data_IF_151771499308
#
_entry.id   IF_151771499308
#
_cell.length_a   1.000
_cell.length_b   1.000
_cell.length_c   1.000
_cell.angle_alpha   90.00
_cell.angle_beta   90.00
_cell.angle_gamma   90.00
#
_symmetry.space_group_name_H-M   'P 1'
#
loop_
_entity.id
_entity.type
_entity.pdbx_description
1 polymer ?
#
# COMPACT_ATOMS: atom_id res chain seq x y z
N UNK A 1 13.24 -15.88 27.93
CA UNK A 1 12.07 -15.70 27.93
C UNK A 1 11.23 -14.35 26.95
N UNK A 2 11.18 -15.11 25.53
CA UNK A 2 10.87 -14.27 24.68
C UNK A 2 9.69 -13.57 24.93
N UNK A 3 9.40 -12.31 25.07
CA UNK A 3 8.39 -11.41 25.49
C UNK A 3 7.53 -11.40 23.85
N UNK A 4 6.78 -12.33 23.23
CA UNK A 4 5.56 -12.89 22.21
C UNK A 4 5.23 -11.24 22.76
N UNK A 5 5.24 -10.62 21.71
CA UNK A 5 4.41 -8.97 22.14
C UNK A 5 3.23 -9.50 21.56
N UNK A 6 1.73 -9.88 21.87
CA UNK A 6 0.94 -10.07 21.84
C UNK A 6 0.19 -9.22 21.26
N UNK A 7 0.01 -9.54 19.86
CA UNK A 7 -1.11 -8.45 18.96
C UNK A 7 -2.26 -7.95 19.87
N UNK A 8 -2.63 -6.10 19.86
CA UNK A 8 -3.67 -6.18 20.50
C UNK A 8 -4.49 -6.87 19.57
N UNK A 9 -5.88 -6.87 20.25
CA UNK A 9 -7.23 -7.68 19.76
C UNK A 9 -7.78 -6.20 18.42
N UNK A 10 -7.22 -5.56 18.55
CA UNK A 10 -7.98 -4.47 17.15
C UNK A 10 -6.91 -3.99 16.30
N UNK A 11 -5.79 -4.66 16.42
CA UNK A 11 -4.96 -4.47 14.97
C UNK A 11 -5.60 -5.03 13.77
N UNK A 12 -5.82 -4.75 13.05
CA UNK A 12 -6.20 -5.33 11.56
C UNK A 12 -4.87 -6.04 11.27
N UNK A 13 -5.24 -6.98 10.26
CA UNK A 13 -4.78 -7.72 9.64
C UNK A 13 -3.98 -7.41 8.46
N UNK A 14 -3.01 -7.77 8.16
CA UNK A 14 -1.92 -6.71 7.31
C UNK A 14 -1.60 -8.12 6.12
N UNK A 15 -2.32 -8.51 4.67
CA UNK A 15 -2.14 -9.32 3.68
C UNK A 15 -0.79 -8.50 2.82
N UNK A 16 0.58 -8.96 3.19
CA UNK A 16 1.42 -8.17 2.53
C UNK A 16 1.82 -8.95 1.08
N UNK A 17 2.08 -8.42 -0.24
CA UNK A 17 2.84 -8.86 -1.11
C UNK A 17 4.40 -8.02 -0.46
N UNK A 18 5.33 -8.91 -0.07
CA UNK A 18 6.47 -8.50 0.19
C UNK A 18 7.68 -8.83 -0.95
N UNK A 19 8.34 -7.71 -1.47
CA UNK A 19 9.24 -8.43 -2.23
C UNK A 19 11.36 -7.75 -2.17
N UNK A 20 11.69 -8.69 -1.72
CA UNK A 20 13.44 -8.16 -1.51
C UNK A 20 14.11 -8.62 -3.04
N UNK A 21 14.80 -7.73 -3.60
CA UNK A 21 15.38 -7.17 -4.84
C UNK A 21 16.88 -9.14 -4.25
N UNK A 22 17.07 -9.04 -5.49
CA UNK A 22 17.93 -10.34 -5.05
C UNK A 22 19.39 -10.30 -4.67
N UNK A 23 20.10 -10.54 -3.87
CA UNK A 23 21.79 -9.99 -3.37
C UNK A 23 21.61 -8.71 -3.07
N UNK A 24 20.74 -7.99 -2.97
CA UNK A 24 21.09 -6.30 -2.46
C UNK A 24 21.02 -6.64 -0.76
N UNK A 25 20.98 -7.11 0.03
CA UNK A 25 20.72 -7.24 1.01
C UNK A 25 22.72 -7.90 1.77
N UNK A 26 22.51 -8.86 0.88
CA UNK A 26 24.32 -8.94 0.92
C UNK A 26 25.02 -8.14 0.32
N UNK A 27 25.06 -7.36 -0.59
CA UNK A 27 25.99 -6.30 -1.14
C UNK A 27 26.01 -5.35 -0.52
N UNK A 28 24.69 -4.56 0.23
CA UNK A 28 25.00 -3.87 0.90
C UNK A 28 25.72 -3.86 2.19
N UNK A 29 26.04 -5.16 2.60
CA UNK A 29 26.95 -5.67 3.82
C UNK A 29 25.78 -4.87 5.15
N UNK A 30 24.37 -4.78 4.69
CA UNK A 30 23.83 -4.35 5.60
C UNK A 30 23.73 -5.57 6.94
N UNK A 31 24.08 -4.99 8.25
CA UNK A 31 23.89 -6.17 9.60
C UNK A 31 22.41 -6.24 9.73
N UNK A 32 21.72 -7.32 8.28
CA UNK A 32 20.81 -8.20 8.73
C UNK A 32 19.66 -7.41 9.71
N UNK A 33 19.02 -6.29 9.78
CA UNK A 33 17.83 -6.19 10.65
C UNK A 33 16.67 -7.45 10.41
N UNK A 34 15.57 -7.14 11.56
CA UNK A 34 14.38 -7.78 11.06
C UNK A 34 13.96 -7.76 9.63
N UNK A 35 13.72 -5.98 9.23
CA UNK A 35 13.17 -5.57 7.95
C UNK A 35 13.81 -6.19 6.79
N UNK A 36 14.78 -6.30 6.38
CA UNK A 36 15.78 -6.44 5.17
C UNK A 36 16.37 -8.17 4.96
N UNK A 37 15.54 -8.97 5.76
CA UNK A 37 16.25 -10.89 6.23
C UNK A 37 15.05 -11.30 5.46
N UNK A 38 15.41 -11.92 4.15
CA UNK A 38 14.83 -12.76 3.65
C UNK A 38 13.71 -13.59 4.19
N UNK A 39 14.62 -14.05 5.51
CA UNK A 39 13.24 -15.02 6.29
C UNK A 39 12.77 -14.57 7.22
N UNK A 40 13.05 -12.94 7.71
CA UNK A 40 11.96 -12.30 8.76
C UNK A 40 11.42 -11.02 8.25
N UNK A 41 11.53 -10.51 7.19
CA UNK A 41 11.41 -9.30 6.73
C UNK A 41 9.96 -9.01 6.19
N UNK A 42 9.37 -9.88 5.69
CA UNK A 42 7.70 -9.81 5.32
C UNK A 42 6.92 -9.86 6.96
N UNK A 43 7.00 -10.77 8.05
CA UNK A 43 6.65 -11.15 9.17
C UNK A 43 6.71 -9.44 9.83
N UNK A 44 8.29 -8.92 9.88
CA UNK A 44 8.01 -7.92 10.33
C UNK A 44 7.85 -6.68 9.81
N UNK A 45 7.67 -6.49 8.56
CA UNK A 45 6.71 -5.32 7.71
C UNK A 45 5.57 -5.48 8.30
N UNK A 46 4.55 -6.93 7.91
CA UNK A 46 3.54 -6.80 7.86
C UNK A 46 2.91 -6.71 9.82
N UNK A 47 4.07 -6.91 10.36
CA UNK A 47 3.60 -6.12 11.64
C UNK A 47 3.68 -4.87 11.88
N UNK A 48 4.57 -4.71 11.57
CA UNK A 48 4.97 -2.79 11.83
C UNK A 48 3.69 -1.92 11.35
N UNK A 49 3.49 -2.65 9.64
CA UNK A 49 2.53 -2.16 9.36
C UNK A 49 1.12 -1.83 9.69
N UNK A 50 0.83 -3.58 10.48
CA UNK A 50 -0.45 -3.62 11.08
C UNK A 50 -0.84 -2.61 12.38
N UNK A 51 0.46 -2.30 13.29
CA UNK A 51 0.57 -1.42 14.51
C UNK A 51 0.20 -0.19 13.95
N UNK A 52 0.94 0.37 12.75
CA UNK A 52 0.84 2.21 11.99
C UNK A 52 -0.98 2.10 11.21
N UNK A 53 -1.11 1.21 11.01
CA UNK A 53 -2.84 0.68 10.48
C UNK A 53 -3.55 1.05 11.85
N UNK A 54 -3.70 0.67 12.85
CA UNK A 54 -4.07 1.04 14.32
C UNK A 54 -3.91 2.03 14.49
N UNK A 55 -2.68 2.54 14.71
CA UNK A 55 -2.71 4.01 15.76
C UNK A 55 -3.18 5.12 14.73
N UNK A 56 -3.35 4.71 13.22
CA UNK A 56 -3.82 5.78 12.32
C UNK A 56 -5.36 5.78 12.09
N UNK A 57 -6.17 4.51 13.35
CA UNK A 57 -7.35 4.08 12.51
C UNK A 57 -8.84 5.51 12.88
N UNK A 58 -8.13 5.95 13.73
CA UNK A 58 -9.06 7.54 13.78
C UNK A 58 -9.49 8.34 13.04
N UNK A 59 -7.76 8.31 12.11
CA UNK A 59 -7.40 9.41 11.26
C UNK A 59 -7.96 8.63 9.86
N UNK A 60 -8.05 7.71 9.49
CA UNK A 60 -8.01 6.96 8.31
C UNK A 60 -9.68 7.08 7.93
N UNK A 61 -10.52 7.79 6.77
CA UNK A 61 -11.92 8.12 6.49
C UNK A 61 -12.59 6.91 6.93
N UNK A 62 -13.69 7.10 7.63
CA UNK A 62 -14.71 5.96 8.01
C UNK A 62 -14.80 4.75 7.29
N UNK A 63 -15.08 5.22 5.48
CA UNK A 63 -15.11 4.44 4.32
C UNK A 63 -14.26 3.58 4.47
N UNK A 64 -12.70 3.76 4.73
CA UNK A 64 -12.11 3.06 4.45
C UNK A 64 -11.52 2.14 5.67
N UNK A 65 -12.21 2.62 6.96
CA UNK A 65 -11.59 1.75 8.00
C UNK A 65 -12.17 0.07 7.55
N UNK A 66 -11.41 -0.64 7.74
CA UNK A 66 -11.69 -2.11 7.59
C UNK A 66 -10.50 -2.71 8.94
N UNK A 67 -10.59 -4.10 9.05
CA UNK A 67 -10.42 -5.17 10.10
C UNK A 67 -9.32 -5.90 8.98
N UNK A 68 -9.07 -5.58 7.73
CA UNK A 68 -8.02 -5.80 7.07
C UNK A 68 -7.56 -5.56 5.94
N UNK A 69 -6.53 -5.18 5.83
CA UNK A 69 -5.73 -4.11 4.56
C UNK A 69 -4.91 -4.99 3.42
N UNK A 70 -4.55 -4.88 2.27
CA UNK A 70 -3.61 -5.53 1.44
C UNK A 70 -2.73 -4.73 0.91
N UNK A 71 -1.40 -4.67 0.94
CA UNK A 71 -0.17 -3.55 0.39
C UNK A 71 0.32 -4.16 -0.50
N UNK A 72 1.25 -3.78 -1.34
CA UNK A 72 2.44 -4.51 -1.71
C UNK A 72 4.09 -3.71 -1.09
N UNK A 73 5.35 -3.97 -0.45
CA UNK A 73 5.86 -3.49 -0.43
C UNK A 73 7.42 -4.54 -1.09
N UNK A 74 8.00 -3.93 -2.02
CA UNK A 74 9.37 -3.89 -2.59
C UNK A 74 10.32 -3.13 -2.15
N UNK A 75 11.59 -3.92 -1.33
CA UNK A 75 12.95 -3.08 -1.32
C UNK A 75 13.51 -3.84 -2.68
N UNK A 76 13.92 -2.64 -3.41
CA UNK A 76 14.91 -2.70 -4.65
C UNK A 76 16.11 -1.86 -4.87
N UNK A 77 16.48 -1.99 -6.10
CA UNK A 77 18.40 -1.14 -6.27
C UNK A 77 17.59 -0.27 -7.16
N UNK A 78 18.48 0.76 -7.47
CA UNK A 78 18.35 2.22 -7.50
C UNK A 78 18.43 2.12 -9.48
N UNK A 79 18.52 1.18 -10.09
CA UNK A 79 17.95 1.10 -11.23
C UNK A 79 16.26 0.68 -11.68
N UNK A 80 16.00 -0.15 -11.07
CA UNK A 80 14.83 -0.92 -10.83
C UNK A 80 13.91 0.51 -10.60
N UNK A 81 14.38 1.00 -9.39
CA UNK A 81 13.50 2.44 -9.29
C UNK A 81 13.34 3.71 -9.92
N UNK A 82 14.28 4.00 -10.90
CA UNK A 82 15.46 4.54 -11.52
C UNK A 82 14.08 4.15 -12.84
N UNK A 83 13.63 3.10 -13.37
CA UNK A 83 13.11 2.58 -14.65
C UNK A 83 11.38 3.14 -13.93
N UNK A 84 10.99 2.82 -12.47
CA UNK A 84 9.60 3.13 -12.35
C UNK A 84 9.79 4.91 -12.48
N UNK A 85 10.96 5.19 -11.77
CA UNK A 85 10.27 6.93 -11.47
C UNK A 85 10.15 7.50 -13.28
N UNK A 86 11.02 7.24 -14.09
CA UNK A 86 10.94 7.47 -15.36
C UNK A 86 9.46 6.87 -16.43
N UNK A 87 9.33 5.46 -15.82
CA UNK A 87 7.39 5.61 -16.43
C UNK A 87 6.61 6.24 -15.70
N UNK A 88 6.38 6.52 -14.37
CA UNK A 88 5.51 7.31 -13.83
C UNK A 88 5.60 8.22 -13.83
N UNK A 89 6.83 9.13 -13.47
CA UNK A 89 6.77 10.50 -12.81
C UNK A 89 7.72 11.23 -13.87
N UNK A 90 8.26 10.42 -15.47
CA UNK A 90 8.80 11.29 -16.46
C UNK A 90 10.08 11.56 -15.61
N UNK A 91 10.98 11.24 -14.95
CA UNK A 91 12.05 11.33 -14.20
C UNK A 91 12.87 10.31 -14.21
N UNK A 92 14.24 10.78 -15.22
CA UNK A 92 15.22 9.81 -15.45
C UNK A 92 15.99 9.98 -14.65
N UNK A 93 15.95 9.36 -13.21
CA UNK A 93 16.69 9.26 -12.52
C UNK A 93 16.18 8.31 -10.85
N UNK A 94 17.03 7.63 -10.05
CA UNK A 94 16.69 7.30 -8.87
C UNK A 94 15.87 8.21 -7.75
N UNK A 95 14.69 7.62 -6.78
CA UNK A 95 14.50 8.19 -6.25
C UNK A 95 14.31 6.95 -5.00
N UNK A 96 14.47 7.88 -3.74
CA UNK A 96 14.12 6.83 -2.18
C UNK A 96 13.00 6.33 -2.11
N UNK A 97 11.71 6.62 -2.09
CA UNK A 97 10.93 5.70 -2.16
C UNK A 97 9.53 6.36 -3.29
N UNK A 98 8.67 5.34 -3.74
CA UNK A 98 7.53 5.39 -4.56
C UNK A 98 6.36 4.81 -4.27
N UNK A 99 5.23 5.42 -4.37
CA UNK A 99 3.84 5.17 -3.65
C UNK A 99 2.57 5.17 -4.50
N UNK A 100 2.28 3.95 -4.83
CA UNK A 100 1.14 3.70 -6.05
C UNK A 100 -0.33 3.14 -5.13
N UNK A 101 -1.02 4.08 -5.13
CA UNK A 101 -2.36 4.09 -4.65
C UNK A 101 -3.49 3.53 -5.33
N UNK A 102 -3.45 2.36 -4.71
CA UNK A 102 -5.10 1.36 -5.61
C UNK A 102 -6.39 2.43 -5.51
N UNK A 103 -6.87 3.15 -4.31
CA UNK A 103 -7.69 3.96 -4.63
C UNK A 103 -7.48 5.21 -4.91
N UNK A 104 -8.05 5.46 -6.18
CA UNK A 104 -7.97 6.65 -7.21
C UNK A 104 -8.26 7.65 -6.68
N UNK A 105 -8.21 8.87 -6.39
CA UNK A 105 -8.58 10.14 -5.81
C UNK A 105 -9.47 10.25 -6.50
N UNK A 106 -10.72 10.04 -7.16
CA UNK A 106 -11.75 10.71 -7.60
C UNK A 106 -11.80 10.48 -9.23
N UNK A 107 -12.06 9.48 -10.02
CA UNK A 107 -11.73 9.16 -11.57
C UNK A 107 -12.01 10.65 -12.20
N UNK A 108 -11.33 11.58 -12.52
CA UNK A 108 -11.17 12.70 -13.45
C UNK A 108 -10.26 12.87 -14.33
N UNK A 109 -10.20 12.31 -15.62
CA UNK A 109 -9.30 12.42 -16.69
C UNK A 109 -8.43 11.13 -17.01
N UNK A 110 -8.22 10.20 -16.68
CA UNK A 110 -7.54 9.00 -16.73
C UNK A 110 -7.98 8.22 -17.96
N UNK A 111 -7.10 7.87 -19.13
CA UNK A 111 -7.96 6.85 -20.07
C UNK A 111 -8.23 5.91 -19.33
N UNK A 112 -9.41 5.10 -19.63
CA UNK A 112 -10.32 4.18 -18.89
C UNK A 112 -9.39 3.20 -18.82
N UNK A 113 -8.73 2.09 -18.56
CA UNK A 113 -8.66 0.51 -18.67
C UNK A 113 -9.47 -0.40 -19.05
N UNK A 114 -9.31 -0.78 -20.26
CA UNK A 114 -10.24 -1.47 -21.14
C UNK A 114 -10.51 -2.90 -20.20
N UNK A 115 -11.50 -2.93 -19.02
CA UNK A 115 -11.98 -4.56 -18.30
C UNK A 115 -12.25 -5.65 -19.36
N UNK A 116 -11.63 -6.55 -19.67
CA UNK A 116 -11.90 -7.60 -20.82
C UNK A 116 -13.54 -7.86 -20.13
N UNK A 117 -14.72 -7.74 -21.29
CA UNK A 117 -15.75 -8.22 -21.34
C UNK A 117 -15.53 -9.89 -21.54
N UNK A 118 -16.30 -11.03 -20.75
CA UNK A 118 -16.45 -11.95 -21.64
C UNK A 118 -17.17 -12.09 -22.63
N UNK A 119 -16.49 -12.82 -23.98
CA UNK A 119 -16.88 -12.42 -25.01
C UNK A 119 -17.89 -13.92 -25.06
N UNK A 120 -18.98 -13.87 -25.48
CA UNK A 120 -20.01 -14.33 -25.81
C UNK A 120 -20.85 -13.68 -26.75
N UNK A 121 -21.17 -14.49 -27.29
CA UNK A 121 -21.86 -13.97 -28.93
C UNK A 121 -23.45 -13.22 -29.25
N UNK A 122 -23.63 -12.36 -29.54
CA UNK A 122 -24.48 -12.12 -30.34
C UNK A 122 -24.61 -10.48 -30.98
N UNK A 123 -24.31 -10.16 -32.14
CA UNK A 123 -24.40 -9.17 -32.95
C UNK A 123 -25.83 -8.86 -32.78
N UNK A 124 -26.22 -7.32 -33.20
CA UNK A 124 -27.05 -6.65 -33.98
C UNK A 124 -28.69 -6.59 -33.62
N UNK A 125 -28.76 -5.34 -33.09
CA UNK A 125 -29.67 -4.58 -33.36
C UNK A 125 -31.11 -5.45 -33.71
N UNK A 126 -32.08 -4.91 -32.57
CA UNK A 126 -33.56 -5.02 -33.15
C UNK A 126 -34.43 -6.15 -33.40
N UNK A 127 -35.09 -7.29 -32.73
CA UNK A 127 -36.39 -7.49 -33.31
C UNK A 127 -36.78 -8.92 -32.06
N UNK A 128 -37.89 -8.57 -31.41
CA UNK A 128 -39.42 -8.87 -30.89
C UNK A 128 -39.31 -9.40 -29.65
N UNK A 129 -40.34 -9.27 -28.81
CA UNK A 129 -41.37 -8.98 -27.47
C UNK A 129 -40.90 -10.80 -27.37
N UNK A 130 -40.57 -10.88 -25.74
CA UNK A 130 -40.91 -11.29 -25.13
C UNK A 130 -41.19 -11.27 -23.77
N UNK A 131 -42.77 -11.14 -23.36
CA UNK A 131 -43.28 -11.48 -22.38
C UNK A 131 -42.81 -11.75 -20.73
N UNK A 132 -43.55 -11.14 -19.95
CA UNK A 132 -43.86 -11.04 -18.43
C UNK A 132 -43.00 -11.81 -17.77
N UNK A 133 -42.36 -11.14 -17.04
CA UNK A 133 -41.47 -11.46 -15.99
C UNK A 133 -41.21 -9.79 -14.78
N UNK A 134 -42.50 -9.49 -14.25
CA UNK A 134 -43.19 -8.43 -13.32
C UNK A 134 -43.85 -8.99 -12.05
N UNK A 135 -42.71 -9.91 -11.25
CA UNK A 135 -42.73 -9.43 -10.00
C UNK A 135 -41.89 -10.16 -9.07
N UNK A 136 -41.64 -11.13 -9.61
CA UNK A 136 -40.40 -11.86 -8.73
C UNK A 136 -38.42 -11.09 -8.33
N UNK A 137 -38.57 -10.27 -9.23
CA UNK A 137 -36.91 -9.82 -8.91
C UNK A 137 -37.20 -8.52 -8.02
N UNK A 138 -38.10 -8.34 -7.19
CA UNK A 138 -38.17 -7.09 -6.28
C UNK A 138 -37.56 -7.88 -4.87
N UNK A 139 -37.36 -8.89 -4.72
CA UNK A 139 -37.12 -9.55 -3.53
C UNK A 139 -35.82 -9.96 -3.38
N UNK A 140 -35.04 -10.32 -4.58
CA UNK A 140 -33.96 -10.93 -4.65
C UNK A 140 -33.18 -9.37 -5.07
N UNK A 141 -33.26 -8.40 -4.65
CA UNK A 141 -32.57 -6.94 -4.77
C UNK A 141 -32.33 -7.05 -3.58
N UNK A 142 -32.56 -7.21 -2.41
CA UNK A 142 -33.01 -7.27 -0.95
C UNK A 142 -31.65 -8.14 -0.41
N UNK A 143 -31.24 -9.35 -1.33
CA UNK A 143 -30.18 -10.60 -1.30
C UNK A 143 -28.84 -9.87 -2.30
N UNK A 144 -29.22 -8.83 -2.68
CA UNK A 144 -28.09 -8.28 -3.37
C UNK A 144 -27.28 -7.00 -2.57
N UNK A 145 -28.28 -6.32 -1.44
CA UNK A 145 -26.97 -5.87 -0.26
C UNK A 145 -26.03 -7.64 0.06
N UNK A 146 -25.14 -7.43 -1.12
CA UNK A 146 -23.80 -8.32 -1.00
C UNK A 146 -23.05 -7.42 0.50
N UNK A 147 -23.05 -8.65 1.20
CA UNK A 147 -22.07 -7.97 2.74
C UNK A 147 -21.20 -7.99 1.96
N UNK A 148 -20.54 -6.26 2.21
CA UNK A 148 -18.98 -6.14 1.60
C UNK A 148 -18.25 -6.72 3.31
N UNK A 149 -18.65 -7.92 3.43
CA UNK A 149 -18.02 -8.53 4.85
C UNK A 149 -17.03 -8.98 3.96
N UNK A 150 -15.71 -8.77 4.40
CA UNK A 150 -14.49 -9.42 5.18
C UNK A 150 -13.06 -9.22 4.14
N UNK A 151 -13.40 -9.28 3.08
CA UNK A 151 -12.08 -8.34 1.72
C UNK A 151 -11.60 -7.58 2.12
N UNK A 152 -10.39 -7.78 2.58
CA UNK A 152 -9.40 -6.58 2.53
C UNK A 152 -8.90 -5.43 1.52
N UNK A 153 -9.04 -4.04 2.44
CA UNK A 153 -9.05 -3.19 1.40
C UNK A 153 -7.51 -2.79 1.29
N UNK A 154 -7.69 -2.74 -0.47
CA UNK A 154 -6.64 -2.98 -1.17
C UNK A 154 -6.17 -1.23 -1.12
N UNK A 155 -4.38 -0.67 -0.41
CA UNK A 155 -3.95 0.59 -0.41
C UNK A 155 -3.11 1.22 -1.49
N UNK A 156 -2.51 -0.30 -1.93
CA UNK A 156 -1.78 -0.16 -3.23
C UNK A 156 -0.35 -0.24 -2.99
N UNK A 157 0.82 0.29 -3.28
CA UNK A 157 2.35 -0.55 -3.29
C UNK A 157 2.83 0.60 -3.04
N UNK A 158 4.00 0.13 -2.15
CA UNK A 158 5.21 1.08 -1.62
C UNK A 158 6.79 0.00 -2.43
N UNK A 159 7.39 1.03 -2.44
CA UNK A 159 8.79 0.90 -3.63
C UNK A 159 9.59 1.68 -2.95
N UNK A 160 11.17 1.01 -2.27
CA UNK A 160 12.22 1.67 -1.82
C UNK A 160 13.17 1.22 -2.54
N UNK A 161 14.23 2.18 -2.65
CA UNK A 161 15.72 1.84 -3.01
C UNK A 161 16.64 1.69 -1.84
N UNK A 162 16.84 0.76 -1.76
CA UNK A 162 17.69 0.22 -0.60
C UNK A 162 19.38 0.90 -0.79
N UNK A 163 19.41 1.16 -1.77
CA UNK A 163 20.68 1.91 -2.27
C UNK A 163 20.68 3.41 -1.62
N UNK A 164 19.77 4.16 -2.03
CA UNK A 164 19.14 4.99 -1.76
C UNK A 164 18.93 5.55 -0.19
N UNK A 165 18.31 4.70 0.26
CA UNK A 165 17.97 4.37 1.29
C UNK A 165 19.56 4.14 2.84
N UNK A 166 20.19 3.63 2.07
CA UNK A 166 21.60 3.43 2.73
C UNK A 166 22.72 4.64 2.96
N UNK A 167 22.12 5.19 1.18
CA UNK A 167 23.39 6.33 1.55
C UNK A 167 22.54 7.62 2.11
N UNK A 168 21.43 7.55 2.71
CA UNK A 168 20.53 8.26 3.21
C UNK A 168 20.81 8.23 4.84
N UNK A 169 20.72 6.88 4.79
CA UNK A 169 21.04 6.89 6.18
C UNK A 169 22.43 7.10 6.75
N UNK A 170 23.44 6.82 5.97
CA UNK A 170 25.03 7.07 6.56
C UNK A 170 24.84 8.53 6.49
N UNK A 171 24.43 9.85 5.37
CA UNK A 171 24.78 11.17 5.47
C UNK A 171 24.24 11.19 6.84
N UNK A 172 22.79 10.81 7.19
CA UNK A 172 22.49 11.28 8.53
C UNK A 172 22.78 10.64 9.56
N UNK A 173 23.76 9.76 9.65
CA UNK A 173 24.44 9.18 10.55
C UNK A 173 23.54 8.06 11.83
N UNK A 174 22.52 8.43 10.88
CA UNK A 174 21.07 6.57 11.43
C UNK A 174 21.50 5.37 10.70
N UNK A 175 20.66 4.75 11.19
CA UNK A 175 20.52 2.93 10.92
C UNK A 175 19.43 2.86 9.47
N UNK A 176 20.11 2.25 8.74
CA UNK A 176 19.34 1.77 7.19
C UNK A 176 17.93 1.02 8.35
N UNK A 177 17.56 0.44 8.84
CA UNK A 177 16.11 0.25 9.13
C UNK A 177 15.49 1.84 9.86
N UNK A 178 16.06 2.50 10.74
CA UNK A 178 15.43 3.72 10.80
C UNK A 178 14.89 4.29 9.67
N UNK A 179 16.09 4.27 8.55
CA UNK A 179 15.56 5.32 6.83
C UNK A 179 14.83 4.52 5.93
N UNK A 180 14.15 2.68 6.53
CA UNK A 180 13.51 2.53 5.68
C UNK A 180 11.96 2.48 6.43
N UNK A 181 11.85 2.24 8.24
CA UNK A 181 10.83 3.20 8.76
C UNK A 181 10.34 4.36 8.38
N UNK A 182 10.98 4.94 8.04
CA UNK A 182 11.07 6.65 7.61
C UNK A 182 10.21 6.30 6.13
N UNK A 183 11.23 5.77 5.13
CA UNK A 183 10.35 5.83 3.61
C UNK A 183 9.40 4.83 3.96
N UNK A 184 9.20 3.78 4.51
CA UNK A 184 8.12 3.15 4.55
C UNK A 184 6.80 3.55 5.35
N UNK A 185 7.04 4.42 6.43
CA UNK A 185 5.56 5.35 7.11
C UNK A 185 5.18 6.28 5.76
N UNK A 186 6.23 6.83 5.22
CA UNK A 186 6.05 7.97 4.55
C UNK A 186 5.06 7.74 3.48
N UNK A 187 5.22 6.25 2.66
CA UNK A 187 4.98 5.33 1.34
C UNK A 187 3.56 5.19 2.00
N UNK A 188 3.15 4.59 3.56
CA UNK A 188 1.72 4.51 3.68
C UNK A 188 1.16 5.56 4.11
N UNK A 189 1.38 6.60 4.68
CA UNK A 189 0.70 7.98 4.70
C UNK A 189 -0.03 8.56 3.34
N UNK A 190 0.83 8.53 2.10
CA UNK A 190 0.85 8.95 1.12
C UNK A 190 -0.68 7.62 0.52
N UNK A 191 -0.73 6.20 0.58
CA UNK A 191 -1.53 5.80 0.41
C UNK A 191 -3.21 5.43 1.06
N UNK A 192 -2.89 6.15 2.43
CA UNK A 192 -4.11 6.55 3.11
C UNK A 192 -4.22 8.08 3.06
N UNK A 193 -3.97 8.74 1.74
CA UNK A 193 -4.38 9.81 1.41
C UNK A 193 -3.68 11.19 1.75
N UNK A 194 -3.09 11.34 2.62
CA UNK A 194 -2.01 12.48 3.09
C UNK A 194 -1.20 12.69 2.07
N UNK A 195 -1.06 14.34 2.12
CA UNK A 195 -0.30 14.93 1.02
C UNK A 195 0.36 16.34 2.06
N UNK A 196 1.43 16.65 0.81
CA UNK A 196 2.22 17.49 1.63
C UNK A 196 2.75 18.65 0.15
N UNK A 197 2.02 19.44 -0.36
CA UNK A 197 2.26 20.45 -1.55
C UNK A 197 3.11 21.68 -0.75
N UNK A 198 3.03 22.11 0.69
CA UNK A 198 3.58 23.07 1.43
C UNK A 198 4.43 22.53 2.64
N UNK A 199 5.39 23.09 3.10
CA UNK A 199 6.01 23.16 3.89
C UNK A 199 5.02 22.77 5.59
N UNK A 200 3.97 23.35 5.84
CA UNK A 200 3.62 23.03 6.52
C UNK A 200 2.80 21.60 7.02
N UNK A 201 1.94 21.57 5.90
CA UNK A 201 1.29 19.84 5.53
C UNK A 201 2.91 19.10 5.75
N UNK A 202 4.12 19.66 5.03
CA UNK A 202 5.24 18.28 5.23
C UNK A 202 5.51 18.16 6.87
N UNK A 203 5.34 19.25 7.38
CA UNK A 203 6.13 19.25 8.58
C UNK A 203 4.69 18.56 10.07
N UNK A 204 3.46 18.76 9.69
CA UNK A 204 2.51 18.02 10.41
C UNK A 204 2.73 16.72 9.71
N UNK A 205 2.89 15.92 8.59
CA UNK A 205 3.54 14.62 8.44
C UNK A 205 4.63 14.11 8.89
N UNK A 206 5.59 15.02 8.50
CA UNK A 206 7.08 14.41 9.52
C UNK A 206 6.76 14.20 11.27
N UNK A 207 5.75 14.72 11.60
CA UNK A 207 5.18 15.16 13.13
C UNK A 207 5.12 13.83 13.80
N UNK A 208 3.74 13.24 12.20
CA UNK A 208 3.24 12.11 12.25
C UNK A 208 3.93 10.88 12.10
N UNK A 209 4.20 10.73 11.22
CA UNK A 209 5.74 9.28 11.02
C UNK A 209 6.73 9.83 12.42
N UNK A 210 7.19 10.33 12.44
CA UNK A 210 7.99 10.18 14.28
C UNK A 210 7.35 9.64 15.04
N UNK A 211 5.58 9.76 15.18
CA UNK A 211 4.91 9.19 16.10
C UNK A 211 5.02 8.01 15.82
N UNK A 212 4.28 7.56 14.77
CA UNK A 212 4.50 6.30 14.50
C UNK A 212 5.67 5.46 14.14
N UNK A 213 7.05 5.66 14.44
CA UNK A 213 7.99 4.96 14.01
C UNK A 213 7.96 4.35 15.92
N UNK A 214 8.07 5.84 17.01
CA UNK A 214 8.38 5.80 18.16
C UNK A 214 7.65 5.24 19.06
N UNK A 215 6.01 4.96 18.42
CA UNK A 215 4.97 4.25 19.17
C UNK A 215 4.38 5.77 20.09
N UNK A 216 4.73 6.76 20.33
CA UNK A 216 4.71 8.03 21.34
C UNK A 216 3.10 8.08 21.08
#
# INVERSE_FOLDING_TARGET
>A
MSAAIRRKADEPEVDLAFELGDGLALELGVTAGALTSPETAEEGWSRLLARWLAELSDEIPATWRRSAYSLGLQLCDDEVIAILNSTWRHRNEPTDVLSFAALERGLEDGPSLPLPLPAGPFETENQMKVNGWEREALDDARGLAWEFSGEPLELGDIVISLESAARQAAAAGTSLEAELQFLASHGLLHLLGWDHPDEASLATMLSRQEALITGA
#
